data_IF_483327604685
#
_entry.id   IF_483327604685
#
_cell.length_a   1.000
_cell.length_b   1.000
_cell.length_c   1.000
_cell.angle_alpha   90.00
_cell.angle_beta   90.00
_cell.angle_gamma   90.00
#
_symmetry.space_group_name_H-M   'P 1'
#
loop_
_entity.id
_entity.type
_entity.pdbx_description
1 polymer ?
#
# COMPACT_ATOMS: atom_id res chain seq x y z
N UNK A 1 -34.16 -5.52 -43.65
CA UNK A 1 -32.39 -5.31 -43.79
C UNK A 1 -32.23 -5.63 -42.87
N UNK A 2 -30.89 -6.34 -41.69
CA UNK A 2 -31.19 -5.95 -40.56
C UNK A 2 -29.26 -5.67 -40.86
N UNK A 3 -28.61 -4.18 -40.13
CA UNK A 3 -27.66 -3.68 -40.24
C UNK A 3 -27.29 -3.87 -38.72
N UNK A 4 -26.11 -4.01 -38.63
CA UNK A 4 -25.36 -4.59 -37.38
C UNK A 4 -23.94 -3.66 -37.66
N UNK A 5 -23.72 -2.64 -36.69
CA UNK A 5 -22.28 -1.75 -36.44
C UNK A 5 -21.60 -1.68 -35.51
N UNK A 6 -20.45 -2.16 -35.74
CA UNK A 6 -19.61 -2.36 -34.99
C UNK A 6 -18.76 -1.05 -34.71
N UNK A 7 -19.23 -0.32 -33.78
CA UNK A 7 -17.73 0.78 -33.34
C UNK A 7 -16.73 0.11 -32.44
N UNK A 8 -15.76 0.45 -32.92
CA UNK A 8 -14.08 0.27 -32.25
C UNK A 8 -13.45 1.60 -31.81
N UNK A 9 -13.24 1.75 -30.40
CA UNK A 9 -12.01 2.94 -29.99
C UNK A 9 -11.03 2.42 -30.49
N UNK A 10 -10.02 3.07 -30.89
CA UNK A 10 -8.81 2.96 -31.52
C UNK A 10 -7.70 2.26 -30.31
N UNK A 11 -7.63 3.93 -29.46
CA UNK A 11 -7.17 4.10 -28.69
C UNK A 11 -7.61 4.54 -27.27
N UNK A 12 -7.35 3.98 -25.94
CA UNK A 12 -7.84 3.98 -24.72
C UNK A 12 -6.77 4.43 -23.52
N UNK A 13 -6.95 4.85 -22.37
CA UNK A 13 -5.76 5.20 -21.45
C UNK A 13 -5.54 3.99 -20.40
N UNK A 14 -4.53 4.26 -19.92
CA UNK A 14 -4.17 3.23 -18.75
C UNK A 14 -3.58 4.26 -17.79
N UNK A 15 -3.75 3.84 -16.02
CA UNK A 15 -3.57 4.76 -14.86
C UNK A 15 -2.91 3.68 -14.00
N UNK A 16 -1.92 3.60 -13.60
CA UNK A 16 -1.16 3.51 -13.02
C UNK A 16 -1.32 4.23 -11.50
N UNK A 17 -1.62 3.85 -10.42
CA UNK A 17 -2.08 4.93 -9.35
C UNK A 17 -1.11 4.02 -7.90
N UNK A 18 -0.71 4.97 -6.89
CA UNK A 18 0.01 4.41 -5.94
C UNK A 18 -0.64 4.94 -4.61
N UNK A 19 -0.68 4.30 -3.49
CA UNK A 19 -1.14 4.56 -2.34
C UNK A 19 -0.58 4.17 -1.38
N UNK A 20 -0.42 4.89 -0.45
CA UNK A 20 0.05 4.64 1.16
C UNK A 20 -0.96 4.32 2.10
N UNK A 21 -0.84 3.57 3.21
CA UNK A 21 -1.85 3.34 4.23
C UNK A 21 -1.20 2.98 5.28
N UNK A 22 -1.60 3.48 6.53
CA UNK A 22 -1.51 3.72 7.82
C UNK A 22 -1.08 4.09 8.67
N UNK A 23 -0.88 4.57 9.79
CA UNK A 23 -1.20 6.09 10.67
C UNK A 23 0.48 6.31 10.54
N UNK A 24 1.57 5.75 10.64
CA UNK A 24 2.73 5.84 10.55
C UNK A 24 3.42 5.76 9.31
N UNK A 25 2.66 5.31 8.17
CA UNK A 25 3.75 5.39 6.49
C UNK A 25 3.63 6.54 6.40
N UNK A 26 5.07 6.24 5.57
CA UNK A 26 5.90 7.80 5.28
C UNK A 26 4.90 7.64 3.40
N UNK A 27 4.42 8.88 3.59
CA UNK A 27 3.64 9.26 2.41
C UNK A 27 4.96 10.07 1.07
N UNK A 28 6.20 9.87 1.90
CA UNK A 28 7.09 10.75 0.49
C UNK A 28 8.05 9.95 -0.12
N UNK A 29 7.79 8.55 0.58
CA UNK A 29 8.35 7.43 0.16
C UNK A 29 8.15 6.92 -1.30
N UNK A 30 9.44 7.21 -2.02
CA UNK A 30 9.25 6.66 -3.23
C UNK A 30 9.22 5.08 -3.30
N UNK A 31 8.30 4.33 -3.90
CA UNK A 31 8.58 3.12 -4.68
C UNK A 31 8.77 2.98 -6.05
N UNK A 32 9.86 1.69 -6.20
CA UNK A 32 10.29 1.41 -7.39
C UNK A 32 9.10 0.17 -8.34
N UNK A 33 9.10 0.79 -9.59
CA UNK A 33 7.92 -0.11 -10.71
C UNK A 33 9.02 -0.49 -11.91
N UNK A 34 8.32 -0.98 -12.16
CA UNK A 34 8.56 -2.10 -13.56
C UNK A 34 7.43 -1.62 -14.67
N UNK A 35 7.49 -1.31 -15.53
CA UNK A 35 6.40 -1.86 -16.89
C UNK A 35 6.86 -2.40 -17.80
N UNK A 36 6.17 -3.18 -18.68
CA UNK A 36 6.35 -3.82 -19.72
C UNK A 36 5.50 -3.58 -20.69
N UNK A 37 5.46 -3.22 -22.24
CA UNK A 37 4.24 -3.17 -22.88
C UNK A 37 4.46 -4.53 -24.00
N UNK A 38 3.84 -5.51 -24.47
CA UNK A 38 3.45 -5.96 -25.69
C UNK A 38 2.47 -5.45 -26.82
N UNK A 39 3.17 -5.64 -28.16
CA UNK A 39 2.34 -4.82 -28.95
C UNK A 39 0.94 -5.68 -29.19
N UNK A 40 0.28 -5.01 -29.62
CA UNK A 40 -1.43 -5.30 -29.46
C UNK A 40 -1.79 -5.94 -30.77
N UNK A 41 -2.23 -7.20 -30.95
CA UNK A 41 -2.45 -8.10 -31.45
C UNK A 41 -3.43 -7.33 -32.93
N UNK A 42 -3.80 -6.85 -33.10
CA UNK A 42 -4.86 -6.20 -33.57
C UNK A 42 -4.33 -5.30 -34.58
N UNK A 43 -3.35 -4.64 -34.22
CA UNK A 43 -2.47 -3.48 -35.06
C UNK A 43 -1.30 -3.62 -35.54
N UNK A 44 -1.16 -3.34 -36.90
CA UNK A 44 -0.10 -2.96 -38.21
C UNK A 44 0.68 -1.75 -36.91
N UNK A 45 0.50 -1.02 -35.70
CA UNK A 45 0.81 -0.08 -35.35
C UNK A 45 2.56 0.03 -35.44
N UNK A 46 3.26 0.59 -36.36
CA UNK A 46 4.59 0.46 -36.13
C UNK A 46 5.05 2.00 -34.85
N UNK A 47 4.66 1.85 -34.31
CA UNK A 47 4.64 2.48 -32.88
C UNK A 47 5.35 1.77 -32.02
N UNK A 48 6.84 1.93 -31.63
CA UNK A 48 8.12 0.80 -30.83
C UNK A 48 7.83 1.91 -29.67
N UNK A 49 7.30 3.10 -28.97
CA UNK A 49 7.21 3.86 -27.72
C UNK A 49 6.28 4.00 -27.42
N UNK A 50 5.85 3.67 -26.70
CA UNK A 50 4.53 3.90 -25.47
C UNK A 50 5.34 5.32 -24.86
N UNK A 51 4.39 6.41 -24.40
CA UNK A 51 4.63 7.78 -23.70
C UNK A 51 3.66 7.67 -22.64
N UNK A 52 4.08 7.72 -21.27
CA UNK A 52 3.05 8.57 -20.10
C UNK A 52 3.59 9.54 -19.91
N UNK A 53 3.17 9.54 -18.90
CA UNK A 53 2.79 10.93 -17.64
C UNK A 53 3.36 10.74 -16.18
N UNK A 54 3.88 10.93 -15.48
CA UNK A 54 3.68 11.70 -13.82
C UNK A 54 4.03 12.89 -13.54
N UNK A 55 2.87 13.59 -13.30
CA UNK A 55 2.55 14.84 -13.64
C UNK A 55 3.29 15.67 -14.63
N UNK A 56 4.46 16.47 -14.61
CA UNK A 56 4.78 17.26 -15.98
C UNK A 56 6.10 15.88 -16.02
N UNK A 57 6.69 14.92 -15.72
CA UNK A 57 7.56 13.86 -16.00
C UNK A 57 7.35 13.38 -17.43
N UNK A 58 7.70 13.04 -18.29
CA UNK A 58 7.93 11.90 -19.58
C UNK A 58 8.46 10.75 -19.41
N UNK A 59 7.49 9.49 -19.19
CA UNK A 59 8.01 8.22 -19.47
C UNK A 59 7.95 7.70 -20.64
N UNK A 60 8.60 6.88 -21.13
CA UNK A 60 9.43 6.31 -22.76
C UNK A 60 9.31 5.29 -22.37
N UNK A 61 8.24 3.97 -22.72
CA UNK A 61 8.39 3.07 -22.63
C UNK A 61 8.17 2.10 -24.10
N UNK A 62 9.68 1.37 -24.49
CA UNK A 62 9.97 0.62 -25.65
C UNK A 62 9.00 -0.36 -25.46
N UNK A 63 8.90 -0.42 -26.13
CA UNK A 63 7.69 -2.14 -26.43
C UNK A 63 8.51 -3.61 -26.76
N UNK A 64 8.38 -4.53 -25.63
CA UNK A 64 8.75 -5.56 -25.32
C UNK A 64 10.36 -5.28 -24.18
N UNK A 65 10.36 -4.05 -24.07
CA UNK A 65 11.69 -3.96 -22.80
C UNK A 65 11.03 -3.04 -21.69
N UNK A 66 11.73 -3.45 -20.37
CA UNK A 66 10.75 -2.93 -19.07
C UNK A 66 11.52 -1.31 -18.86
N UNK A 67 10.51 -0.82 -18.50
CA UNK A 67 10.91 0.64 -18.09
C UNK A 67 10.37 0.94 -16.68
N UNK A 68 11.51 1.01 -15.60
CA UNK A 68 11.62 1.31 -14.57
C UNK A 68 11.06 2.97 -14.44
N UNK A 69 10.90 2.89 -13.20
CA UNK A 69 9.57 4.05 -12.89
C UNK A 69 9.73 4.31 -11.20
N UNK A 70 9.05 5.81 -10.85
CA UNK A 70 8.67 5.55 -9.08
C UNK A 70 7.57 6.43 -9.34
N UNK A 71 7.04 5.87 -7.96
CA UNK A 71 5.99 6.86 -8.08
C UNK A 71 5.78 6.54 -5.71
N UNK A 72 5.45 8.29 -5.79
CA UNK A 72 5.05 7.51 -4.12
C UNK A 72 3.36 8.10 -3.73
N UNK A 73 2.74 8.27 -2.35
CA UNK A 73 1.39 7.76 -2.48
C UNK A 73 0.63 9.55 -3.00
N UNK A 74 -0.23 9.11 -3.75
CA UNK A 74 -1.36 9.94 -4.46
C UNK A 74 -1.09 10.53 -6.24
N UNK A 75 0.40 9.90 -6.40
CA UNK A 75 0.77 9.51 -8.00
C UNK A 75 0.66 8.59 -8.52
N UNK A 76 0.40 9.00 -9.63
CA UNK A 76 0.07 7.84 -11.27
C UNK A 76 0.58 7.89 -12.01
N UNK A 77 1.32 7.21 -13.10
CA UNK A 77 1.66 7.20 -14.30
C UNK A 77 0.44 7.09 -15.30
N UNK A 78 -0.09 8.23 -16.08
CA UNK A 78 -1.16 7.69 -17.09
C UNK A 78 0.11 8.04 -18.86
N UNK A 79 -0.86 6.86 -19.29
CA UNK A 79 -1.19 6.88 -20.92
C UNK A 79 -2.20 6.96 -21.13
N UNK A 80 -2.17 8.48 -21.76
CA UNK A 80 -3.78 9.02 -22.24
C UNK A 80 -4.16 8.13 -23.68
N UNK A 81 -3.18 7.64 -24.10
CA UNK A 81 -3.27 6.82 -25.77
C UNK A 81 -2.73 5.71 -25.92
N UNK A 82 -3.36 4.69 -25.09
CA UNK A 82 -2.52 3.49 -25.81
C UNK A 82 -3.97 2.36 -26.88
N UNK A 83 -3.37 1.90 -28.08
CA UNK A 83 -3.94 0.92 -28.63
C UNK A 83 -4.78 -0.23 -27.61
N UNK A 84 -6.41 -0.23 -27.97
CA UNK A 84 -6.86 -1.02 -27.46
C UNK A 84 -6.11 -2.58 -27.97
N UNK A 85 -6.54 -3.14 -27.16
CA UNK A 85 -5.72 -4.69 -27.14
C UNK A 85 -4.61 -5.28 -26.69
N UNK A 86 -3.78 -3.78 -26.42
CA UNK A 86 -2.36 -3.46 -25.66
C UNK A 86 -2.08 -4.24 -24.38
N UNK A 87 -1.14 -5.44 -24.32
CA UNK A 87 -0.74 -5.94 -23.31
C UNK A 87 0.26 -5.28 -22.16
N UNK A 88 -0.06 -5.42 -21.30
CA UNK A 88 1.07 -4.73 -20.11
C UNK A 88 0.99 -5.74 -19.15
N UNK A 89 2.49 -5.68 -18.51
CA UNK A 89 2.55 -6.47 -17.06
C UNK A 89 3.47 -4.92 -16.26
N UNK A 90 2.88 -4.68 -15.85
CA UNK A 90 3.70 -3.86 -14.16
C UNK A 90 3.42 -4.34 -12.58
N UNK A 91 4.57 -4.26 -12.87
CA UNK A 91 5.11 -4.81 -10.94
C UNK A 91 5.49 -3.69 -9.89
N UNK A 92 5.22 -3.73 -9.48
CA UNK A 92 5.95 -3.05 -7.88
C UNK A 92 6.63 -3.76 -7.23
N UNK A 93 8.30 -3.49 -7.31
CA UNK A 93 9.18 -4.21 -6.77
C UNK A 93 9.46 -4.20 -4.83
N UNK A 94 9.60 -5.17 -4.39
CA UNK A 94 9.53 -5.07 -3.17
C UNK A 94 9.86 -4.10 -2.33
N UNK A 95 8.36 -4.08 -1.80
CA UNK A 95 8.38 -2.61 -0.95
C UNK A 95 9.02 -2.39 0.55
N UNK A 96 9.72 -3.37 0.79
CA UNK A 96 10.66 -3.11 1.57
C UNK A 96 10.16 -2.15 3.24
N UNK A 97 11.15 -2.75 4.22
CA UNK A 97 10.42 -1.67 5.41
C UNK A 97 9.10 -1.40 6.35
N UNK A 98 8.88 -2.86 6.16
CA UNK A 98 7.75 -3.14 7.19
C UNK A 98 5.93 -2.82 5.71
N UNK A 99 5.93 -3.13 4.94
CA UNK A 99 5.10 -2.63 4.00
C UNK A 99 4.29 -3.92 3.16
N UNK A 100 2.95 -4.24 3.44
CA UNK A 100 2.04 -5.00 3.39
C UNK A 100 1.58 -4.62 1.68
N UNK A 101 1.85 -4.98 0.80
CA UNK A 101 2.04 -4.55 -1.14
C UNK A 101 0.16 -4.91 -1.17
N UNK A 102 -0.95 -4.52 -1.48
CA UNK A 102 -1.32 -4.72 -2.46
C UNK A 102 -1.84 -4.48 -3.96
N UNK A 103 -2.78 -4.97 -4.87
CA UNK A 103 -2.99 -4.75 -6.28
C UNK A 103 -4.50 -4.89 -6.48
N UNK A 104 -4.86 -3.87 -6.95
CA UNK A 104 -5.95 -3.91 -8.22
C UNK A 104 -6.16 -3.28 -9.45
N UNK A 105 -6.56 -4.47 -10.17
CA UNK A 105 -6.89 -4.08 -11.52
C UNK A 105 -7.95 -4.01 -11.88
N UNK A 106 -8.07 -2.89 -12.83
CA UNK A 106 -9.58 -2.58 -13.75
C UNK A 106 -8.88 -2.93 -14.95
N UNK A 107 -9.42 -3.86 -16.02
CA UNK A 107 -9.58 -3.87 -17.24
C UNK A 107 -10.73 -3.71 -18.05
N UNK A 108 -11.41 -2.98 -19.23
CA UNK A 108 -12.25 -2.22 -19.68
C UNK A 108 -13.27 -2.17 -18.78
N UNK A 109 -13.32 -1.54 -17.52
CA UNK A 109 -14.41 -0.72 -16.78
C UNK A 109 -14.67 -1.80 -15.96
N UNK A 110 -14.19 -3.11 -15.64
CA UNK A 110 -14.05 -4.72 -15.11
C UNK A 110 -13.25 -4.82 -14.23
N UNK A 111 -13.55 -4.75 -13.16
CA UNK A 111 -12.15 -5.57 -11.94
C UNK A 111 -11.93 -6.61 -11.99
N UNK A 112 -10.55 -7.23 -12.79
CA UNK A 112 -9.94 -8.76 -13.24
C UNK A 112 -9.32 -9.22 -12.20
N UNK A 113 -8.24 -8.18 -11.51
CA UNK A 113 -7.27 -8.64 -10.27
C UNK A 113 -7.66 -7.90 -9.02
N UNK A 114 -7.65 -8.10 -7.58
CA UNK A 114 -7.89 -8.10 -6.11
C UNK A 114 -6.56 -9.04 -5.55
N UNK A 115 -5.48 -8.76 -5.02
CA UNK A 115 -4.65 -9.30 -4.13
C UNK A 115 -3.97 -8.75 -3.32
N UNK A 116 -3.18 -9.06 -2.50
CA UNK A 116 -2.27 -8.85 -1.73
C UNK A 116 -1.46 -10.18 -1.30
N UNK A 117 0.04 -9.79 -0.98
CA UNK A 117 0.69 -10.61 -0.86
C UNK A 117 1.45 -10.17 0.42
N UNK A 118 2.48 -10.93 0.87
CA UNK A 118 2.88 -10.65 2.56
C UNK A 118 3.97 -9.85 1.89
N UNK A 119 4.16 -8.92 3.43
CA UNK A 119 5.11 -8.32 3.90
C UNK A 119 6.47 -8.12 3.06
N UNK A 120 6.86 -7.01 2.52
CA UNK A 120 8.02 -7.52 1.75
C UNK A 120 8.55 -8.06 0.77
N UNK A 121 7.40 -8.02 -0.08
CA UNK A 121 7.08 -9.12 -1.51
C UNK A 121 6.97 -8.13 -2.26
N UNK A 122 7.41 -8.60 -3.77
CA UNK A 122 7.02 -7.99 -4.99
C UNK A 122 5.45 -8.76 -5.70
N UNK A 123 4.74 -7.33 -6.49
CA UNK A 123 3.49 -7.86 -6.83
C UNK A 123 3.47 -7.07 -7.90
N UNK A 124 2.60 -7.65 -9.21
CA UNK A 124 2.59 -8.20 -10.18
C UNK A 124 0.97 -7.99 -11.01
N UNK A 125 0.69 -7.09 -12.16
CA UNK A 125 -0.24 -7.72 -12.73
C UNK A 125 -0.47 -8.67 -13.63
N UNK A 126 0.58 -9.12 -13.63
CA UNK A 126 1.07 -10.16 -14.59
C UNK A 126 0.34 -11.77 -14.64
N UNK A 127 -0.62 -11.80 -13.24
CA UNK A 127 -1.22 -13.28 -13.62
C UNK A 127 -2.60 -13.14 -13.74
N UNK A 128 -3.09 -11.75 -14.57
CA UNK A 128 -3.98 -11.51 -14.78
C UNK A 128 -4.15 -11.53 -16.65
N UNK A 129 -3.01 -11.66 -17.20
CA UNK A 129 -2.94 -11.09 -18.63
C UNK A 129 -3.07 -10.17 -18.86
N UNK A 130 -3.16 -9.11 -18.30
CA UNK A 130 -3.64 -7.53 -18.34
C UNK A 130 -3.65 -6.93 -19.39
N UNK A 131 -5.07 -6.26 -19.59
CA UNK A 131 -4.82 -5.79 -21.45
C UNK A 131 -5.99 -4.48 -20.93
N UNK A 132 -5.28 -3.40 -22.06
CA UNK A 132 -5.68 -1.93 -22.56
C UNK A 132 -7.19 -2.69 -23.37
N UNK A 133 -8.61 -2.41 -22.22
CA UNK A 133 -9.71 -2.36 -22.67
C UNK A 133 -9.94 -0.95 -23.57
N UNK A 134 -11.22 -0.60 -24.13
CA UNK A 134 -12.01 0.39 -24.35
C UNK A 134 -12.40 1.52 -23.41
N UNK A 135 -12.67 0.62 -22.49
CA UNK A 135 -12.96 1.68 -21.16
C UNK A 135 -11.79 1.80 -20.61
N UNK A 136 -12.28 2.26 -19.17
CA UNK A 136 -11.07 2.31 -18.07
C UNK A 136 -10.44 1.19 -17.71
N UNK A 137 -9.14 1.67 -18.03
CA UNK A 137 -8.14 0.75 -17.41
C UNK A 137 -7.44 1.34 -16.38
N UNK A 138 -7.68 0.74 -15.54
CA UNK A 138 -6.54 1.09 -13.84
C UNK A 138 -5.73 -0.07 -13.19
N UNK A 139 -4.70 0.02 -12.96
CA UNK A 139 -3.89 -0.42 -11.93
C UNK A 139 -3.50 0.44 -10.58
N UNK A 140 -4.31 -0.15 -9.26
CA UNK A 140 -4.01 0.43 -7.99
C UNK A 140 -3.29 -0.32 -7.26
N UNK A 141 -1.93 0.33 -7.06
CA UNK A 141 -1.22 -0.39 -5.90
C UNK A 141 -1.15 0.16 -4.62
N UNK A 142 -1.41 -0.58 -3.74
CA UNK A 142 -1.78 -0.10 -2.13
C UNK A 142 -0.60 -0.80 -1.02
N UNK A 143 0.30 0.03 -0.49
CA UNK A 143 1.36 -0.34 0.37
C UNK A 143 0.84 0.14 2.14
N UNK A 144 0.36 -0.89 2.70
CA UNK A 144 -0.22 -0.37 3.96
C UNK A 144 1.24 -1.03 5.18
N UNK A 145 1.91 -0.12 5.64
CA UNK A 145 2.24 -0.07 6.94
C UNK A 145 1.30 -0.76 7.86
N UNK A 146 2.23 -1.74 8.58
CA UNK A 146 1.46 -2.44 10.10
C UNK A 146 2.18 -1.19 11.10
N UNK A 147 0.93 -0.65 11.40
CA UNK A 147 1.06 -0.14 12.66
C UNK A 147 1.12 -0.78 13.82
N UNK A 148 2.62 -0.87 14.39
CA UNK A 148 2.83 -1.47 15.85
C UNK A 148 1.49 -1.40 16.55
N UNK A 149 0.99 -2.20 16.95
CA UNK A 149 0.14 -2.19 18.16
C UNK A 149 0.79 -1.21 19.72
N UNK A 150 1.10 0.31 19.87
CA UNK A 150 1.01 0.62 21.11
C UNK A 150 0.52 -0.31 22.44
N UNK A 151 -0.24 -0.94 21.85
CA UNK A 151 -1.41 -1.72 22.96
C UNK A 151 -0.66 -2.81 23.41
N UNK A 152 0.11 -3.17 23.32
CA UNK A 152 1.36 -4.16 23.79
C UNK A 152 2.22 -3.68 25.63
N UNK A 153 2.66 -2.74 25.74
CA UNK A 153 3.50 -1.93 26.09
C UNK A 153 2.66 -1.39 27.34
N UNK A 154 1.41 -0.58 27.14
CA UNK A 154 0.52 -0.34 27.86
C UNK A 154 0.21 -1.18 28.70
N UNK A 155 -0.50 -2.41 28.50
CA UNK A 155 -1.45 -3.94 28.97
C UNK A 155 0.23 -4.26 30.40
N UNK A 156 1.08 -4.17 29.82
CA UNK A 156 2.35 -5.18 30.85
C UNK A 156 2.48 -3.76 32.06
N UNK A 157 2.25 -2.74 31.89
CA UNK A 157 2.35 -1.79 33.45
C UNK A 157 1.90 -2.16 34.35
N UNK A 158 0.69 -2.72 34.32
CA UNK A 158 -0.24 -3.92 35.65
C UNK A 158 0.52 -4.25 36.85
N UNK A 159 1.91 -5.12 36.41
CA UNK A 159 2.31 -5.38 37.20
C UNK A 159 3.34 -4.54 38.38
N UNK A 160 3.71 -3.23 37.50
CA UNK A 160 4.36 -2.15 38.27
C UNK A 160 3.75 -1.43 38.96
N UNK A 161 2.22 -1.29 38.30
CA UNK A 161 1.30 -0.83 38.82
C UNK A 161 1.10 -1.34 40.66
N UNK A 162 0.56 -2.64 40.70
CA UNK A 162 0.03 -2.95 41.63
C UNK A 162 1.36 -3.06 42.80
N UNK A 163 2.48 -3.30 42.81
CA UNK A 163 3.95 -3.33 42.96
C UNK A 163 3.65 -2.08 43.70
N UNK A 164 3.79 -0.73 43.61
CA UNK A 164 3.56 0.47 43.55
C UNK A 164 2.52 0.95 44.63
N UNK A 165 1.14 0.59 44.39
CA UNK A 165 0.24 0.56 45.51
C UNK A 165 0.04 -0.73 46.55
N UNK A 166 1.16 -1.69 46.57
CA UNK A 166 1.46 -2.37 47.75
C UNK A 166 2.73 -1.94 48.46
N UNK A 167 3.47 -1.56 47.94
CA UNK A 167 4.86 -0.43 48.52
C UNK A 167 4.30 0.73 49.33
N UNK A 168 3.59 1.20 49.03
CA UNK A 168 2.53 2.40 49.59
C UNK A 168 1.67 2.20 50.62
N UNK A 169 0.87 1.03 50.28
CA UNK A 169 -0.10 0.45 51.47
C UNK A 169 0.95 0.10 52.46
N UNK A 170 1.97 -0.72 52.61
CA UNK A 170 2.75 -1.06 53.90
C UNK A 170 3.73 -0.32 53.91
N UNK A 171 3.89 1.04 53.79
CA UNK A 171 4.73 1.94 54.53
C UNK A 171 3.48 2.79 55.00
N UNK A 172 2.25 2.71 54.47
CA UNK A 172 0.98 3.22 55.67
C UNK A 172 0.77 2.70 57.17
N UNK A 173 0.74 1.71 56.43
CA UNK A 173 0.60 0.43 57.92
C UNK A 173 1.80 0.37 58.70
N UNK A 174 3.08 0.18 58.02
CA UNK A 174 3.88 0.24 59.41
C UNK A 174 3.96 2.10 59.35
N UNK A 175 4.01 2.62 59.71
CA UNK A 175 3.53 4.11 60.09
C UNK A 175 2.30 4.43 61.05
N UNK A 176 1.27 3.30 60.75
CA UNK A 176 0.37 3.10 61.53
C UNK A 176 0.30 2.19 62.77
N UNK A 177 1.42 1.40 62.68
CA UNK A 177 1.95 0.54 63.79
C UNK A 177 2.51 1.19 64.70
N UNK A 178 3.63 2.08 64.18
CA UNK A 178 4.58 2.76 64.82
C UNK A 178 3.85 4.08 65.52
N UNK A 179 2.68 4.36 65.35
CA UNK A 179 2.04 4.93 66.06
C UNK A 179 1.35 4.59 67.19
N UNK A 180 0.63 3.59 66.79
CA UNK A 180 0.13 2.85 68.42
C UNK A 180 0.96 2.59 69.30
N UNK A 181 1.87 2.07 68.98
CA UNK A 181 3.09 1.72 69.91
C UNK A 181 3.83 2.61 70.79
N UNK A 182 3.84 3.64 70.06
CA UNK A 182 4.25 5.08 70.65
C UNK A 182 2.65 5.74 71.52
N UNK A 183 1.62 5.43 71.40
CA UNK A 183 0.86 5.75 72.64
C UNK A 183 0.43 4.53 73.74
N UNK A 184 1.07 3.67 73.46
CA UNK A 184 0.67 2.70 74.13
C UNK A 184 2.06 2.89 75.89
N UNK A 185 3.07 3.17 74.52
CA UNK A 185 3.93 3.30 76.00
C UNK A 185 3.65 4.31 76.48
N UNK A 186 2.85 6.01 76.17
CA UNK A 186 2.53 7.06 77.03
C UNK A 186 1.45 6.49 78.31
N UNK A 187 1.00 5.69 77.82
CA UNK A 187 -0.26 5.75 78.73
C UNK A 187 0.01 4.40 80.35
N UNK A 188 1.40 4.17 80.07
CA UNK A 188 1.77 3.32 80.96
C UNK A 188 3.01 4.00 82.04
N UNK A 189 2.36 5.61 82.17
CA UNK A 189 3.41 6.24 83.28
C UNK A 189 2.54 6.50 84.32
#
# INVERSE_FOLDING_TARGET
ELSFTNTYRKNSSLKISKTTKGMYADKTKDFDFTIRFEKAVTEANNEEIYTGKIGEETVKCKIGEETAFKLHDGESLVFDSLPAGTRYVVEEVAAKDGYTPSIKVVENGVQTLQTTVSEDKGISSAETGSLVGENSNEVVFTNTYQDIAVTGIVLNNWPFIILIILAIGAMLLSKGIKSVNKNDKKNRI
#
